data_IF_501633046437
#
_entry.id   IF_501633046437
#
_cell.length_a   1.000
_cell.length_b   1.000
_cell.length_c   1.000
_cell.angle_alpha   90.00
_cell.angle_beta   90.00
_cell.angle_gamma   90.00
#
_symmetry.space_group_name_H-M   'P 1'
#
loop_
_entity.id
_entity.type
_entity.pdbx_description
1 polymer ?
#
# COMPACT_ATOMS: atom_id res chain seq x y z
N UNK A 1 9.92 3.94 18.36
CA UNK A 1 9.34 4.78 18.34
C UNK A 1 8.56 4.88 17.05
N UNK A 2 9.63 4.73 16.01
CA UNK A 2 8.98 5.02 14.09
C UNK A 2 8.44 4.26 13.99
N UNK A 3 8.41 2.88 14.36
CA UNK A 3 7.53 1.78 13.09
C UNK A 3 5.98 2.54 13.79
N UNK A 4 5.59 2.41 15.18
CA UNK A 4 4.14 3.30 15.70
C UNK A 4 4.28 4.11 14.47
N UNK A 5 4.65 5.61 14.49
CA UNK A 5 4.79 6.75 13.67
C UNK A 5 4.28 6.12 12.51
N UNK A 6 5.38 5.10 11.88
CA UNK A 6 5.20 4.81 10.26
C UNK A 6 3.87 4.15 10.24
N UNK A 7 3.48 3.23 11.04
CA UNK A 7 2.23 2.27 11.10
C UNK A 7 0.41 3.81 11.28
N UNK A 8 1.04 5.22 12.17
CA UNK A 8 -0.01 5.82 12.39
C UNK A 8 -0.09 6.48 10.91
N UNK A 9 1.46 7.22 9.94
CA UNK A 9 0.95 7.48 8.92
C UNK A 9 0.56 6.81 7.58
N UNK A 10 0.56 5.79 7.70
CA UNK A 10 0.15 4.30 7.18
C UNK A 10 -0.83 4.29 7.28
N UNK A 11 -1.84 4.53 8.37
CA UNK A 11 -3.56 4.48 8.49
C UNK A 11 -3.79 5.51 7.99
N UNK A 12 -3.07 6.71 8.27
CA UNK A 12 -3.82 8.12 7.62
C UNK A 12 -3.73 8.15 6.28
N UNK A 13 -2.75 7.53 5.57
CA UNK A 13 -2.56 7.64 3.99
C UNK A 13 -3.96 6.49 3.66
N UNK A 14 -4.14 5.36 4.27
CA UNK A 14 -5.42 4.94 3.96
C UNK A 14 -6.62 5.60 3.92
N UNK A 15 -6.76 6.00 5.17
CA UNK A 15 -8.14 7.14 5.13
C UNK A 15 -8.25 8.26 3.75
N UNK A 16 -7.16 8.89 3.84
CA UNK A 16 -6.90 9.91 2.15
C UNK A 16 -6.90 9.14 1.08
N UNK A 17 -6.76 8.34 1.06
CA UNK A 17 -6.60 7.50 -0.39
C UNK A 17 -8.31 7.13 -0.05
N UNK A 18 -8.88 6.62 0.32
CA UNK A 18 -10.35 6.00 0.42
C UNK A 18 -11.15 7.39 0.35
N UNK A 19 -10.86 8.44 0.74
CA UNK A 19 -11.61 9.67 0.50
C UNK A 19 -11.65 10.21 -0.69
N UNK A 20 -10.31 10.06 -1.08
CA UNK A 20 -10.32 10.49 -2.69
C UNK A 20 -11.11 9.57 -3.53
N UNK A 21 -11.37 7.99 -3.57
CA UNK A 21 -11.36 7.29 -4.36
C UNK A 21 -13.37 7.62 -3.83
N UNK A 22 -13.67 7.69 -2.82
CA UNK A 22 -15.17 8.01 -2.27
C UNK A 22 -15.72 9.77 -2.98
N UNK A 23 -14.89 10.90 -2.91
CA UNK A 23 -15.05 11.76 -3.54
C UNK A 23 -14.66 12.02 -4.79
N UNK A 24 -13.70 11.78 -5.51
CA UNK A 24 -12.56 12.06 -6.55
C UNK A 24 -12.18 13.37 -6.22
N UNK A 25 -11.86 13.86 -5.09
CA UNK A 25 -10.98 14.59 -4.72
C UNK A 25 -9.62 14.42 -5.08
N UNK A 26 -8.97 15.28 -6.11
CA UNK A 26 -7.26 15.06 -5.92
C UNK A 26 -6.51 15.02 -4.85
N UNK A 27 -7.10 16.40 -4.63
CA UNK A 27 -6.17 17.06 -3.24
C UNK A 27 -5.79 15.68 -2.35
N UNK A 28 -7.36 14.94 -2.04
CA UNK A 28 -6.94 13.56 -1.25
C UNK A 28 -5.96 12.63 -1.10
N UNK A 29 -6.04 12.06 -2.92
CA UNK A 29 -5.13 11.37 -3.54
C UNK A 29 -3.55 11.79 -3.12
N UNK A 30 -3.06 13.75 -3.26
CA UNK A 30 -2.07 13.78 -2.99
C UNK A 30 -1.44 13.56 -1.72
N UNK A 31 -2.35 13.55 -0.93
CA UNK A 31 -2.21 13.61 0.43
C UNK A 31 -1.75 12.29 0.86
N UNK A 32 -2.62 10.98 0.61
CA UNK A 32 -2.44 9.92 0.45
C UNK A 32 -1.08 9.28 -0.09
N UNK A 33 -0.89 9.79 -1.49
CA UNK A 33 0.94 9.56 -1.35
C UNK A 33 1.98 9.94 -1.01
N UNK A 34 2.06 11.09 -0.46
CA UNK A 34 3.06 11.59 0.48
C UNK A 34 2.86 11.11 1.96
N UNK A 35 1.67 10.38 2.56
CA UNK A 35 1.62 9.80 3.54
C UNK A 35 2.18 8.18 3.24
N UNK A 36 1.88 7.52 2.37
CA UNK A 36 2.32 6.78 2.37
C UNK A 36 4.00 6.76 2.22
N UNK A 37 4.78 7.49 1.32
CA UNK A 37 6.17 7.99 1.32
C UNK A 37 6.76 8.28 2.27
N UNK A 38 5.78 9.08 3.20
CA UNK A 38 7.07 9.42 4.84
C UNK A 38 6.79 7.69 5.40
N UNK A 39 5.75 7.17 5.58
CA UNK A 39 5.90 5.74 6.19
C UNK A 39 6.81 4.89 5.57
N UNK A 40 7.34 4.80 4.51
CA UNK A 40 8.30 4.28 4.02
C UNK A 40 9.39 4.75 4.44
N UNK A 41 9.89 5.62 4.39
CA UNK A 41 10.86 6.92 4.97
C UNK A 41 11.41 6.41 6.59
N UNK A 42 10.07 6.58 7.33
CA UNK A 42 10.31 6.00 8.71
C UNK A 42 10.90 4.63 8.90
N UNK A 43 10.43 3.47 7.80
CA UNK A 43 10.64 2.07 8.32
C UNK A 43 12.37 1.94 7.83
N UNK A 44 12.72 3.08 6.65
CA UNK A 44 14.43 2.37 5.99
C UNK A 44 15.14 2.30 7.13
N UNK A 45 15.80 1.54 6.52
CA UNK A 45 17.57 1.03 7.59
C UNK A 45 16.70 0.05 9.08
N UNK A 46 14.73 -0.13 9.27
CA UNK A 46 14.44 -0.95 10.19
C UNK A 46 14.88 -2.66 9.88
N UNK A 47 14.80 -3.65 10.88
CA UNK A 47 15.11 -5.00 10.60
C UNK A 47 13.87 -5.53 9.70
N UNK A 48 13.62 -6.00 9.00
CA UNK A 48 12.36 -6.40 8.07
C UNK A 48 12.33 -7.64 8.91
N UNK A 49 12.70 -8.35 9.67
CA UNK A 49 12.57 -9.39 10.60
C UNK A 49 11.28 -9.27 11.34
N UNK A 50 10.97 -7.75 11.24
CA UNK A 50 9.42 -7.18 12.19
C UNK A 50 8.47 -7.47 11.35
N UNK A 51 7.57 -8.29 11.56
CA UNK A 51 6.36 -8.21 10.76
C UNK A 51 5.78 -7.16 10.19
N UNK A 52 5.39 -5.87 11.31
CA UNK A 52 4.97 -4.89 11.19
C UNK A 52 5.99 -3.93 10.21
N UNK A 53 6.93 -3.58 10.09
CA UNK A 53 8.28 -2.96 9.35
C UNK A 53 8.15 -3.68 8.37
N UNK A 54 7.53 -5.07 7.71
CA UNK A 54 7.35 -5.73 6.42
C UNK A 54 6.15 -5.54 6.02
N UNK A 55 4.88 -5.86 6.50
CA UNK A 55 3.54 -5.50 5.80
C UNK A 55 3.40 -3.91 5.47
N UNK A 56 3.95 -2.89 6.53
CA UNK A 56 4.31 -1.21 6.12
C UNK A 56 4.49 -1.25 4.26
N UNK A 57 5.62 -2.05 4.54
CA UNK A 57 6.67 -1.68 3.70
C UNK A 57 5.79 -1.96 2.24
N UNK A 58 5.36 -3.79 2.29
CA UNK A 58 4.24 -4.25 1.09
C UNK A 58 3.40 -3.52 0.70
N UNK A 59 2.97 -3.05 1.71
CA UNK A 59 0.91 -2.52 1.54
C UNK A 59 1.27 -1.17 1.20
N UNK A 60 2.49 -0.09 1.33
CA UNK A 60 2.67 1.45 1.25
C UNK A 60 3.22 1.18 -0.27
N UNK A 61 4.04 0.08 -1.05
CA UNK A 61 4.86 -0.14 -2.04
C UNK A 61 3.67 -0.56 -2.82
N UNK A 62 2.71 -1.48 -2.80
CA UNK A 62 1.89 -1.94 -3.36
C UNK A 62 0.53 -0.17 -3.65
N UNK A 63 0.32 0.36 -2.49
CA UNK A 63 -0.66 1.36 -2.66
C UNK A 63 -0.05 2.63 -3.62
N UNK A 64 1.07 2.61 -3.55
CA UNK A 64 1.69 3.59 -4.28
C UNK A 64 2.14 3.32 -5.55
N UNK A 65 2.49 1.70 -5.94
CA UNK A 65 2.30 1.51 -7.44
C UNK A 65 1.11 1.34 -8.18
N UNK A 66 0.26 1.42 -7.52
CA UNK A 66 -1.80 1.55 -8.11
C UNK A 66 -1.55 2.99 -8.23
N UNK A 67 -1.40 3.71 -7.93
CA UNK A 67 -1.58 5.03 -7.73
C UNK A 67 -1.07 5.66 -8.80
N UNK A 68 0.29 5.21 -9.25
CA UNK A 68 1.43 5.63 -10.03
C UNK A 68 0.59 5.21 -11.40
N UNK A 69 0.08 3.62 -11.40
CA UNK A 69 -0.32 3.11 -12.20
C UNK A 69 -1.49 4.15 -13.23
N UNK A 70 -2.67 4.29 -11.82
CA UNK A 70 -3.95 4.98 -12.68
C UNK A 70 -4.05 6.79 -13.00
N UNK A 71 -2.41 7.11 -12.69
CA UNK A 71 -1.87 8.88 -12.58
C UNK A 71 -1.03 8.36 -14.34
N UNK A 72 -1.28 7.08 -15.23
CA UNK A 72 -0.62 6.68 -15.94
C UNK A 72 1.15 6.71 -16.25
N UNK A 73 1.52 6.83 -14.83
CA UNK A 73 2.76 7.17 -14.69
C UNK A 73 3.14 5.04 -14.75
N UNK A 74 3.83 4.48 -15.82
CA UNK A 74 3.70 2.79 -16.01
C UNK A 74 5.07 2.11 -15.33
N UNK A 75 5.84 3.93 -16.14
CA UNK A 75 7.30 2.83 -15.42
C UNK A 75 7.54 3.19 -14.24
N UNK A 76 7.16 4.11 -13.01
CA UNK A 76 7.33 4.06 -11.86
C UNK A 76 6.57 2.72 -11.03
N UNK A 77 5.17 2.88 -11.55
CA UNK A 77 4.63 1.31 -10.64
C UNK A 77 5.52 0.35 -11.25
N UNK A 78 5.97 0.29 -12.52
CA UNK A 78 6.62 -1.15 -12.45
C UNK A 78 7.65 -1.55 -11.73
N UNK A 79 8.53 -0.34 -11.38
CA UNK A 79 9.63 -0.30 -10.69
C UNK A 79 9.33 -0.76 -8.74
N UNK A 80 7.79 0.16 -8.32
CA UNK A 80 7.27 -0.33 -7.44
C UNK A 80 6.82 -2.14 -7.12
N UNK A 81 6.32 -2.24 -8.28
CA UNK A 81 6.04 -3.97 -8.62
C UNK A 81 7.35 -4.84 -8.57
N UNK A 82 7.89 -4.57 -9.18
CA UNK A 82 9.68 -5.45 -8.86
C UNK A 82 10.00 -5.66 -7.76
N UNK A 83 9.85 -4.33 -6.84
CA UNK A 83 10.38 -4.20 -5.28
C UNK A 83 9.68 -4.71 -4.75
N UNK A 84 7.97 -4.50 -4.94
CA UNK A 84 6.96 -5.88 -4.09
C UNK A 84 7.48 -7.12 -4.13
N UNK A 85 7.83 -7.91 -5.72
CA UNK A 85 8.27 -8.72 -5.66
C UNK A 85 9.36 -9.28 -4.77
N UNK A 86 10.60 -8.55 -4.78
CA UNK A 86 11.52 -8.72 -4.08
C UNK A 86 11.41 -8.34 -2.50
N UNK A 87 10.61 -7.50 -1.72
CA UNK A 87 10.03 -8.02 -0.74
C UNK A 87 9.34 -9.34 -0.55
N UNK A 88 8.30 -9.53 -1.13
CA UNK A 88 8.05 -11.01 -1.42
C UNK A 88 8.82 -11.78 -1.16
N UNK A 89 9.63 -11.88 -2.28
CA UNK A 89 10.84 -13.44 -1.94
C UNK A 89 11.47 -13.42 -0.63
N UNK A 90 12.07 -12.17 -0.27
CA UNK A 90 12.38 -11.82 0.91
C UNK A 90 12.03 -12.45 2.17
N UNK A 91 10.81 -12.16 2.15
CA UNK A 91 10.08 -13.16 3.56
C UNK A 91 9.61 -14.29 3.27
N UNK A 92 9.68 -15.13 1.90
CA UNK A 92 9.79 -16.33 1.46
C UNK A 92 11.28 -17.02 2.19
N UNK A 93 11.93 -16.46 1.96
CA UNK A 93 13.46 -17.10 2.54
C UNK A 93 13.96 -16.63 4.02
N UNK A 94 13.48 -16.18 4.64
CA UNK A 94 13.73 -15.26 5.93
C UNK A 94 13.20 -16.31 6.88
N UNK A 95 11.25 -16.47 6.79
CA UNK A 95 11.13 -17.14 8.10
C UNK A 95 10.48 -18.80 7.78
N UNK A 96 10.25 -19.14 6.26
CA UNK A 96 9.73 -20.46 6.09
C UNK A 96 8.27 -19.89 6.20
N UNK A 97 7.94 -18.51 5.74
CA UNK A 97 6.20 -18.18 6.19
C UNK A 97 5.93 -17.81 4.89
N UNK A 98 4.82 -18.54 4.18
CA UNK A 98 4.32 -18.40 2.86
C UNK A 98 3.18 -17.15 3.29
N UNK A 99 3.19 -16.20 2.83
CA UNK A 99 2.48 -15.25 3.36
C UNK A 99 1.23 -16.04 2.81
N UNK A 100 0.09 -15.97 3.75
CA UNK A 100 -1.18 -17.12 3.72
C UNK A 100 -1.58 -16.44 2.41
N UNK A 101 -2.93 -16.62 1.71
CA UNK A 101 -3.98 -16.47 1.08
C UNK A 101 -4.51 -15.47 1.37
N UNK A 102 -4.92 -15.78 2.56
CA UNK A 102 -5.69 -14.88 3.53
C UNK A 102 -5.17 -12.91 4.17
N UNK A 103 -3.95 -13.52 4.23
CA UNK A 103 -2.96 -12.14 4.50
C UNK A 103 -2.52 -11.24 3.66
N UNK A 104 -2.17 -12.04 2.28
CA UNK A 104 -2.40 -11.56 0.98
C UNK A 104 -3.62 -10.83 0.23
N UNK A 105 -4.94 -11.47 0.68
CA UNK A 105 -6.40 -11.12 0.44
C UNK A 105 -6.81 -9.99 1.64
N UNK A 106 -6.00 -9.88 2.44
CA UNK A 106 -6.41 -8.77 3.66
C UNK A 106 -5.60 -6.94 3.27
N UNK A 107 -3.78 -7.27 2.85
CA UNK A 107 -3.42 -6.59 1.83
C UNK A 107 -4.13 -6.16 0.31
N UNK A 108 -4.73 -7.23 -0.37
CA UNK A 108 -5.72 -6.92 -1.34
C UNK A 108 -6.85 -6.36 -1.30
N UNK A 109 -7.56 -6.79 0.06
CA UNK A 109 -8.77 -6.06 0.41
C UNK A 109 -8.75 -4.89 0.27
N UNK A 110 -7.42 -4.35 1.29
CA UNK A 110 -7.38 -2.43 0.83
C UNK A 110 -7.09 -2.13 -0.72
N UNK A 111 -6.95 -3.08 -1.56
CA UNK A 111 -6.73 -2.91 -3.16
C UNK A 111 -8.26 -3.18 -3.80
N UNK A 112 -9.14 -4.09 -3.02
CA UNK A 112 -10.49 -3.97 -4.06
C UNK A 112 -11.71 -3.51 -3.74
N UNK A 113 -11.42 -2.49 -2.74
CA UNK A 113 -12.62 -1.71 -2.93
C UNK A 113 -12.53 -0.46 -3.23
N UNK A 114 -11.70 -0.25 -4.42
CA UNK A 114 -11.58 0.74 -5.23
C UNK A 114 -12.48 -0.22 -6.56
N UNK A 115 -13.13 -1.16 -6.30
CA UNK A 115 -14.12 -1.74 -8.08
C UNK A 115 -15.24 -2.19 -7.27
N UNK A 116 -15.96 -1.31 -6.16
CA UNK A 116 -17.31 -1.46 -5.32
C UNK A 116 -18.14 -0.01 -4.88
N UNK A 117 -18.21 0.57 -5.89
CA UNK A 117 -19.76 1.39 -6.08
C UNK A 117 -19.73 1.32 -7.36
N UNK A 118 -19.53 0.54 -8.34
CA UNK A 118 -19.86 0.80 -9.49
C UNK A 118 -21.34 -0.32 -9.60
N UNK A 119 -22.59 0.21 -9.24
CA UNK A 119 -23.70 -0.35 -9.22
C UNK A 119 -24.44 0.55 -9.15
N UNK A 120 -24.51 1.09 -10.37
CA UNK A 120 -25.97 2.47 -11.07
C UNK A 120 -26.96 0.51 -11.18
N UNK A 121 -28.23 0.38 -10.45
CA UNK A 121 -29.16 -0.02 -11.14
C UNK A 121 -29.79 0.95 -12.13
N UNK A 122 -30.17 0.67 -13.01
CA UNK A 122 -30.90 1.74 -14.08
C UNK A 122 -32.28 1.86 -13.54
N UNK A 123 -32.78 3.23 -13.73
CA UNK A 123 -34.53 3.47 -13.54
C UNK A 123 -34.75 4.57 -12.38
#
# INVERSE_FOLDING_TARGET
MNIYCAGILFKTAILHHQKSIETGISASMHRAEQLYQASLQLIVGLPRSNDTVTLIALAATNNLAQIEFEKGLVMQASERLRFLVHLLCSLESTAGRVVTVDEFHGMLSNTLLANGVSSSPAA
#
